data_IF_576443370758
#
_entry.id   IF_576443370758
#
_cell.length_a   1.000
_cell.length_b   1.000
_cell.length_c   1.000
_cell.angle_alpha   90.00
_cell.angle_beta   90.00
_cell.angle_gamma   90.00
#
_symmetry.space_group_name_H-M   'P 1'
#
loop_
_entity.id
_entity.type
_entity.pdbx_description
1 polymer ?
#
# COMPACT_ATOMS: atom_id res chain seq x y z
N UNK A 1 24.01 48.68 12.42
CA UNK A 1 25.06 48.05 12.85
C UNK A 1 26.47 46.97 12.04
N UNK A 2 27.40 47.62 11.71
CA UNK A 2 28.03 47.09 11.27
C UNK A 2 28.70 45.88 11.29
N UNK A 3 28.93 44.53 9.99
CA UNK A 3 28.97 43.22 10.02
C UNK A 3 30.43 43.10 11.17
N UNK A 4 31.49 44.03 11.03
CA UNK A 4 32.67 44.27 11.24
C UNK A 4 32.88 44.30 12.82
N UNK A 5 31.70 44.56 13.77
CA UNK A 5 32.11 44.57 14.91
C UNK A 5 32.25 43.11 15.71
N UNK A 6 32.20 41.97 14.92
CA UNK A 6 32.01 40.45 15.37
C UNK A 6 33.43 39.84 15.43
N UNK A 7 33.72 39.81 16.55
CA UNK A 7 35.25 39.32 16.96
C UNK A 7 35.65 37.81 15.68
N UNK A 8 36.83 38.22 15.39
CA UNK A 8 36.82 36.88 14.27
C UNK A 8 36.63 35.41 14.33
N UNK A 9 36.84 35.25 16.01
CA UNK A 9 36.71 33.95 16.68
C UNK A 9 35.19 33.50 16.07
N UNK A 10 34.30 34.52 16.88
CA UNK A 10 32.83 34.30 16.42
C UNK A 10 32.47 33.96 14.79
N UNK A 11 32.69 34.86 13.81
CA UNK A 11 33.12 34.93 12.62
C UNK A 11 33.60 33.36 12.13
N UNK A 12 34.53 32.97 12.79
CA UNK A 12 34.90 31.46 12.04
C UNK A 12 33.68 30.39 12.72
N UNK A 13 32.96 30.49 13.98
CA UNK A 13 32.31 29.42 14.33
C UNK A 13 30.80 29.70 13.46
N UNK A 14 30.36 30.52 13.34
CA UNK A 14 29.30 31.01 12.51
C UNK A 14 29.19 30.38 11.58
N UNK A 15 30.62 30.58 10.55
CA UNK A 15 30.63 29.74 9.42
C UNK A 15 30.91 28.28 9.12
N UNK A 16 31.09 27.47 10.42
CA UNK A 16 31.31 26.07 10.28
C UNK A 16 29.73 25.65 11.27
N UNK A 17 29.47 26.16 11.81
CA UNK A 17 27.69 25.99 12.92
C UNK A 17 26.89 25.93 11.51
N UNK A 18 26.81 27.23 11.19
CA UNK A 18 25.66 27.44 10.01
C UNK A 18 25.22 26.39 9.02
N UNK A 19 26.74 26.13 8.26
CA UNK A 19 26.27 24.69 7.49
C UNK A 19 26.23 23.62 8.05
N UNK A 20 26.97 23.42 9.23
CA UNK A 20 26.66 21.80 9.98
C UNK A 20 24.94 21.90 10.55
N UNK A 21 24.50 23.02 11.08
CA UNK A 21 23.07 23.11 11.40
C UNK A 21 22.15 22.91 10.11
N UNK A 22 22.36 23.00 9.25
CA UNK A 22 21.71 23.19 7.87
C UNK A 22 21.54 21.88 7.34
N UNK A 23 22.64 21.13 7.49
CA UNK A 23 22.99 19.72 7.39
C UNK A 23 21.60 19.22 8.51
N UNK A 24 22.02 19.43 9.48
CA UNK A 24 21.93 18.42 10.52
C UNK A 24 20.38 18.48 10.20
N UNK A 25 19.61 19.59 9.97
CA UNK A 25 18.07 20.10 9.58
C UNK A 25 17.84 19.15 8.86
N UNK A 26 18.16 19.48 7.84
CA UNK A 26 17.87 18.48 6.12
C UNK A 26 18.51 17.10 6.47
N UNK A 27 19.05 16.69 7.53
CA UNK A 27 18.94 15.10 8.09
C UNK A 27 18.09 14.32 8.86
N UNK A 28 17.70 15.22 9.80
CA UNK A 28 16.30 15.19 10.20
C UNK A 28 15.41 15.25 10.12
N UNK A 29 15.26 15.90 8.58
CA UNK A 29 13.59 15.98 8.39
C UNK A 29 13.54 14.77 6.88
N UNK A 30 14.96 14.55 6.72
CA UNK A 30 14.79 13.46 5.52
C UNK A 30 14.99 11.88 6.33
N UNK A 31 15.65 11.70 7.56
CA UNK A 31 15.06 10.84 8.76
C UNK A 31 13.87 10.54 8.96
N UNK A 32 12.91 11.34 9.38
CA UNK A 32 12.06 11.64 9.92
C UNK A 32 10.82 11.53 8.80
N UNK A 33 10.94 11.95 7.33
CA UNK A 33 9.92 11.37 6.24
C UNK A 33 10.22 9.86 6.19
N UNK A 34 11.25 9.07 6.27
CA UNK A 34 11.87 8.34 5.86
C UNK A 34 11.48 7.16 6.37
N UNK A 35 11.17 7.53 7.67
CA UNK A 35 10.62 6.93 9.24
C UNK A 35 8.80 6.42 8.71
N UNK A 36 8.40 8.06 8.55
CA UNK A 36 7.02 7.91 8.29
C UNK A 36 6.44 7.17 6.72
N UNK A 37 7.42 7.40 6.04
CA UNK A 37 7.55 6.24 4.89
C UNK A 37 7.62 4.64 5.20
N UNK A 38 8.17 4.68 6.07
CA UNK A 38 8.38 2.68 6.44
C UNK A 38 7.47 2.58 6.93
N UNK A 39 6.28 3.82 8.14
CA UNK A 39 5.44 3.02 8.85
C UNK A 39 4.07 2.99 7.87
N UNK A 40 3.43 3.86 6.93
CA UNK A 40 3.04 4.12 5.43
C UNK A 40 3.12 2.37 4.83
N UNK A 41 4.18 1.99 4.65
CA UNK A 41 4.56 1.23 3.74
C UNK A 41 4.11 -0.36 4.64
N UNK A 42 4.35 -0.54 6.02
CA UNK A 42 3.59 -1.65 7.00
C UNK A 42 2.20 -1.83 6.73
N UNK A 43 1.55 -0.53 7.05
CA UNK A 43 0.36 -0.82 6.81
C UNK A 43 -0.08 -1.00 4.84
N UNK A 44 0.28 -0.73 4.23
CA UNK A 44 0.19 -0.85 2.56
C UNK A 44 0.15 -2.47 2.38
N UNK A 45 1.36 -3.54 3.41
CA UNK A 45 1.00 -4.56 3.00
C UNK A 45 0.32 -5.59 3.90
N UNK A 46 0.04 -4.95 5.04
CA UNK A 46 -1.54 -5.52 5.67
C UNK A 46 -2.93 -5.58 5.18
N UNK A 47 -2.89 -4.37 4.15
CA UNK A 47 -3.91 -3.58 2.85
C UNK A 47 -3.69 -4.87 1.72
N UNK A 48 -2.61 -4.76 1.37
CA UNK A 48 -2.11 -5.62 0.10
C UNK A 48 -2.49 -6.77 0.28
N UNK A 49 -2.58 -7.58 1.48
CA UNK A 49 -2.80 -9.23 1.89
C UNK A 49 -4.51 -9.26 1.50
N UNK A 50 -5.42 -8.40 2.08
CA UNK A 50 -6.55 -8.48 2.27
C UNK A 50 -7.02 -7.92 0.26
N UNK A 51 -6.37 -7.18 -0.32
CA UNK A 51 -6.91 -7.12 -1.70
C UNK A 51 -6.64 -8.39 -2.72
N UNK A 52 -5.59 -8.99 -2.06
CA UNK A 52 -5.19 -10.26 -2.73
C UNK A 52 -6.29 -11.27 -2.39
N UNK A 53 -7.17 -11.50 -1.17
CA UNK A 53 -8.26 -12.29 -0.60
C UNK A 53 -9.66 -11.59 -1.57
N UNK A 54 -9.70 -10.26 -1.97
CA UNK A 54 -10.98 -9.94 -2.66
C UNK A 54 -10.71 -9.95 -3.90
N UNK A 55 -9.01 -9.85 -4.71
CA UNK A 55 -8.90 -10.66 -6.10
C UNK A 55 -9.84 -11.89 -6.53
N UNK A 56 -8.99 -13.15 -5.06
CA UNK A 56 -9.30 -14.28 -5.45
C UNK A 56 -11.33 -14.91 -4.84
N UNK A 57 -11.79 -13.56 -4.17
CA UNK A 57 -13.08 -13.77 -4.59
C UNK A 57 -13.56 -13.52 -5.71
N UNK A 58 -13.45 -12.21 -6.10
CA UNK A 58 -13.70 -11.58 -7.32
C UNK A 58 -14.15 -12.40 -8.73
N UNK A 59 -12.83 -12.96 -8.45
CA UNK A 59 -12.30 -14.14 -9.62
C UNK A 59 -13.82 -15.29 -9.54
N UNK A 60 -13.96 -16.03 -8.22
CA UNK A 60 -14.28 -17.06 -7.80
C UNK A 60 -15.87 -16.64 -8.23
N UNK A 61 -16.23 -15.50 -8.13
CA UNK A 61 -17.21 -14.93 -9.03
C UNK A 61 -18.25 -14.76 -9.87
N UNK A 62 -16.76 -14.50 -10.93
CA UNK A 62 -16.50 -14.40 -12.04
C UNK A 62 -16.94 -15.65 -12.95
N UNK A 63 -15.91 -16.83 -12.52
CA UNK A 63 -16.04 -18.36 -12.73
C UNK A 63 -17.97 -18.54 -12.78
N UNK A 64 -18.34 -18.42 -11.39
CA UNK A 64 -19.68 -18.78 -10.72
C UNK A 64 -20.76 -17.90 -11.90
N UNK A 65 -20.61 -16.48 -12.42
CA UNK A 65 -21.37 -15.93 -13.32
C UNK A 65 -21.62 -16.20 -14.59
N UNK A 66 -19.90 -16.26 -15.09
CA UNK A 66 -20.31 -17.01 -16.46
C UNK A 66 -20.62 -18.61 -16.46
N UNK A 67 -20.63 -19.21 -15.58
CA UNK A 67 -21.21 -20.48 -15.55
C UNK A 67 -22.78 -20.61 -15.36
N UNK A 68 -23.64 -19.60 -14.39
CA UNK A 68 -24.88 -19.67 -14.75
C UNK A 68 -25.31 -18.93 -15.82
N UNK A 69 -24.38 -17.86 -16.67
CA UNK A 69 -25.11 -17.87 -17.65
C UNK A 69 -25.40 -18.87 -18.78
N UNK A 70 -24.58 -19.53 -18.94
CA UNK A 70 -24.19 -20.89 -19.82
C UNK A 70 -25.24 -21.74 -19.35
N UNK A 71 -25.74 -22.27 -17.90
CA UNK A 71 -26.66 -22.92 -17.64
C UNK A 71 -28.06 -22.46 -18.02
N UNK A 72 -28.23 -20.68 -17.73
CA UNK A 72 -29.19 -20.21 -18.30
C UNK A 72 -29.74 -20.47 -19.55
N UNK A 73 -28.86 -20.12 -20.42
CA UNK A 73 -29.06 -19.74 -21.66
C UNK A 73 -28.90 -21.77 -22.18
N UNK A 74 -28.50 -22.64 -21.58
CA UNK A 74 -29.07 -24.27 -21.82
C UNK A 74 -30.34 -24.56 -21.55
N UNK A 75 -31.63 -23.43 -20.72
CA UNK A 75 -32.32 -23.76 -20.51
C UNK A 75 -32.33 -24.80 -19.45
N UNK A 76 -31.38 -24.66 -18.70
CA UNK A 76 -30.65 -25.77 -17.74
C UNK A 76 -30.55 -26.85 -17.85
N UNK A 77 -30.26 -27.44 -19.03
CA UNK A 77 -30.25 -28.76 -19.88
C UNK A 77 -28.55 -29.07 -19.57
N UNK A 78 -27.66 -27.89 -18.94
CA UNK A 78 -26.37 -28.34 -19.10
C UNK A 78 -25.30 -27.87 -18.03
N UNK A 79 -24.65 -28.47 -17.93
CA UNK A 79 -23.35 -27.38 -17.44
C UNK A 79 -23.78 -27.07 -15.34
N UNK A 80 -24.83 -28.14 -14.94
CA UNK A 80 -25.41 -28.21 -13.57
C UNK A 80 -24.03 -28.84 -12.56
N UNK A 81 -23.05 -29.35 -12.83
CA UNK A 81 -22.11 -29.88 -11.68
C UNK A 81 -21.31 -28.99 -12.15
N UNK A 82 -20.80 -28.42 -13.07
CA UNK A 82 -19.61 -27.21 -13.08
C UNK A 82 -20.10 -25.94 -12.13
N UNK A 83 -21.35 -25.41 -12.61
CA UNK A 83 -21.90 -24.35 -11.68
C UNK A 83 -21.94 -24.73 -10.10
N UNK A 84 -22.62 -25.91 -9.95
CA UNK A 84 -23.19 -26.61 -7.91
C UNK A 84 -21.04 -26.21 -7.60
N UNK A 85 -19.97 -26.62 -8.10
CA UNK A 85 -18.70 -26.50 -7.88
C UNK A 85 -18.44 -25.11 -7.72
N UNK A 86 -18.58 -24.01 -9.02
CA UNK A 86 -18.24 -22.66 -8.76
C UNK A 86 -18.97 -22.02 -7.91
N UNK A 87 -20.29 -22.31 -7.52
CA UNK A 87 -20.78 -21.83 -6.27
C UNK A 87 -20.03 -22.27 -4.90
N UNK A 88 -19.74 -23.48 -4.64
CA UNK A 88 -18.76 -24.13 -3.59
C UNK A 88 -17.55 -23.13 -3.46
N UNK A 89 -17.06 -22.79 -4.77
CA UNK A 89 -15.86 -22.02 -4.59
C UNK A 89 -15.84 -20.70 -4.13
N UNK A 90 -17.59 -20.04 -4.63
CA UNK A 90 -17.53 -18.33 -4.17
C UNK A 90 -18.00 -19.17 -3.10
N UNK A 91 -18.61 -19.44 -2.46
CA UNK A 91 -18.59 -20.26 -0.71
C UNK A 91 -17.41 -20.00 -0.10
N UNK A 92 -16.75 -20.81 -0.68
CA UNK A 92 -15.21 -20.99 -0.05
C UNK A 92 -14.31 -19.70 0.02
N UNK A 93 -14.28 -18.57 -1.16
CA UNK A 93 -13.58 -17.56 -0.99
C UNK A 93 -14.44 -16.57 0.34
N UNK A 94 -15.54 -16.71 -0.27
CA UNK A 94 -16.25 -15.68 0.80
C UNK A 94 -15.85 -15.81 2.36
N UNK A 95 -15.45 -16.69 3.07
CA UNK A 95 -15.41 -17.39 4.49
C UNK A 95 -13.65 -17.05 4.65
N UNK A 96 -12.83 -16.81 3.54
CA UNK A 96 -11.70 -16.67 3.54
C UNK A 96 -11.22 -15.30 4.11
N UNK A 97 -12.52 -14.23 4.28
CA UNK A 97 -12.63 -12.59 4.07
C UNK A 97 -13.07 -12.60 5.71
#
# INVERSE_FOLDING_TARGET
MRITDVSINRRLWIAVVLPLAAMGYLAFTQIASMWNDYRHMQQIVTISDNIAIVGDMVHALQVERGLSAGFINSRGANGRTDLDTARRAAEASLQRF
#
